data_IF_270664375618
#
_entry.id   IF_270664375618
#
_cell.length_a   1.000
_cell.length_b   1.000
_cell.length_c   1.000
_cell.angle_alpha   90.00
_cell.angle_beta   90.00
_cell.angle_gamma   90.00
#
_symmetry.space_group_name_H-M   'P 1'
#
loop_
_entity.id
_entity.type
_entity.pdbx_description
1 polymer ?
#
# COMPACT_ATOMS: atom_id res chain seq x y z
N UNK A 1 -9.43 -7.82 10.53
CA UNK A 1 -9.69 -6.44 9.15
C UNK A 1 -8.26 -6.80 8.23
N UNK A 2 -6.71 -6.92 9.09
CA UNK A 2 -5.89 -6.98 7.96
C UNK A 2 -5.44 -7.81 7.51
N UNK A 3 -6.00 -9.18 7.57
CA UNK A 3 -5.87 -10.60 6.90
C UNK A 3 -7.16 -10.57 5.51
N UNK A 4 -8.47 -9.96 5.52
CA UNK A 4 -9.21 -9.72 4.62
C UNK A 4 -9.02 -7.95 3.81
N UNK A 5 -8.46 -7.63 4.45
CA UNK A 5 -7.86 -6.27 3.13
C UNK A 5 -6.69 -7.19 2.51
N UNK A 6 -5.78 -7.86 2.94
CA UNK A 6 -4.86 -8.51 1.93
C UNK A 6 -5.35 -9.55 1.13
N UNK A 7 -6.25 -9.99 1.53
CA UNK A 7 -7.06 -11.37 0.09
C UNK A 7 -7.70 -10.55 -0.73
N UNK A 8 -8.50 -9.47 -0.17
CA UNK A 8 -9.14 -8.68 -1.55
C UNK A 8 -8.22 -7.90 -1.81
N UNK A 9 -6.86 -7.33 -1.42
CA UNK A 9 -5.83 -6.69 -2.45
C UNK A 9 -5.17 -7.89 -3.09
N UNK A 10 -5.13 -9.31 -2.68
CA UNK A 10 -4.66 -10.10 -3.90
C UNK A 10 -5.19 -10.69 -4.45
N UNK A 11 -6.88 -9.92 -4.51
CA UNK A 11 -7.89 -10.80 -5.53
C UNK A 11 -7.82 -9.66 -6.86
N UNK A 12 -7.15 -8.78 -6.07
CA UNK A 12 -7.46 -7.52 -7.46
C UNK A 12 -6.07 -6.52 -7.37
N UNK A 13 -5.60 -7.01 -7.47
CA UNK A 13 -3.79 -6.77 -8.02
C UNK A 13 -3.40 -5.06 -8.86
N UNK A 14 -4.46 -5.13 -9.85
CA UNK A 14 -4.52 -3.55 -10.35
C UNK A 14 -5.36 -2.74 -10.41
N UNK A 15 -5.91 -3.15 -8.87
CA UNK A 15 -7.15 -2.40 -8.01
C UNK A 15 -8.20 -3.35 -8.20
N UNK A 16 -9.59 -2.01 -7.26
CA UNK A 16 -10.43 -2.33 -7.29
C UNK A 16 -11.80 -1.34 -7.66
N UNK A 17 -12.66 -1.34 -8.15
CA UNK A 17 -13.88 -0.39 -8.43
C UNK A 17 -14.80 0.36 -7.02
N UNK A 18 -16.12 0.61 -7.34
CA UNK A 18 -16.74 0.95 -6.62
C UNK A 18 -17.96 -0.33 -6.17
N UNK A 19 -18.05 -1.16 -6.78
CA UNK A 19 -18.51 -2.56 -6.71
C UNK A 19 -17.82 -3.54 -5.43
N UNK A 20 -17.11 -3.56 -6.44
CA UNK A 20 -15.97 -4.42 -5.11
C UNK A 20 -15.55 -3.89 -4.09
N UNK A 21 -15.56 -2.41 -3.55
CA UNK A 21 -15.13 -1.82 -2.54
C UNK A 21 -15.99 -1.69 -1.85
N UNK A 22 -17.75 -1.46 -2.55
CA UNK A 22 -18.78 -2.08 -1.41
C UNK A 22 -18.92 -3.73 -0.80
N UNK A 23 -18.22 -4.55 -1.65
CA UNK A 23 -18.72 -5.97 -1.75
C UNK A 23 -17.45 -6.39 -0.14
N UNK A 24 -16.35 -5.43 -0.41
CA UNK A 24 -15.40 -5.94 1.02
C UNK A 24 -16.33 -5.12 2.20
N UNK A 25 -16.89 -4.07 2.21
CA UNK A 25 -17.51 -3.18 3.54
C UNK A 25 -18.57 -3.93 3.67
N UNK A 26 -19.14 -4.91 3.15
CA UNK A 26 -20.12 -6.11 3.25
C UNK A 26 -19.74 -7.02 3.78
N UNK A 27 -18.43 -7.76 3.14
CA UNK A 27 -17.97 -8.86 4.21
C UNK A 27 -17.27 -8.57 5.46
N UNK A 28 -16.49 -6.95 5.77
CA UNK A 28 -16.15 -7.12 6.53
C UNK A 28 -16.92 -6.54 7.84
N UNK A 29 -18.18 -5.94 7.74
CA UNK A 29 -19.40 -6.37 8.09
C UNK A 29 -19.85 -7.31 8.77
N UNK A 30 -20.43 -8.30 8.00
CA UNK A 30 -20.42 -9.30 8.32
C UNK A 30 -19.78 -10.67 9.45
N UNK A 31 -18.40 -10.05 8.72
CA UNK A 31 -17.27 -10.30 10.20
C UNK A 31 -17.03 -10.02 11.34
N UNK A 32 -18.32 -8.73 11.47
CA UNK A 32 -18.25 -8.23 12.53
C UNK A 32 -17.42 -6.74 13.00
N UNK A 33 -16.58 -6.73 12.14
CA UNK A 33 -16.14 -5.45 12.07
C UNK A 33 -16.88 -4.39 11.68
N UNK A 34 -16.74 -3.06 12.52
CA UNK A 34 -16.98 -1.41 12.17
C UNK A 34 -16.56 -1.04 11.27
N UNK A 35 -17.72 -1.13 10.30
CA UNK A 35 -17.88 -0.31 8.68
C UNK A 35 -18.45 1.14 8.84
N UNK A 36 -18.92 2.15 10.22
CA UNK A 36 -19.04 3.09 10.25
C UNK A 36 -17.95 4.17 9.75
N UNK A 37 -16.65 3.86 9.64
CA UNK A 37 -16.10 4.84 8.98
C UNK A 37 -15.12 4.33 7.47
N UNK A 38 -15.87 4.17 6.69
CA UNK A 38 -14.97 3.65 5.53
C UNK A 38 -13.99 4.78 5.05
N UNK A 39 -13.96 5.37 5.43
CA UNK A 39 -13.14 6.96 4.98
C UNK A 39 -11.53 6.04 5.54
N UNK A 40 -11.12 5.64 6.90
CA UNK A 40 -10.55 4.77 7.77
C UNK A 40 -10.33 3.81 7.15
N UNK A 41 -10.94 3.00 6.78
CA UNK A 41 -11.06 1.60 6.08
C UNK A 41 -9.99 1.31 4.91
N UNK A 42 -10.58 2.68 4.01
CA UNK A 42 -10.17 2.91 2.51
C UNK A 42 -8.59 3.54 2.82
N UNK A 43 -8.45 4.37 3.78
CA UNK A 43 -6.79 4.21 3.89
C UNK A 43 -6.31 3.52 4.51
N UNK A 44 -6.37 2.34 5.31
CA UNK A 44 -5.95 1.26 5.68
C UNK A 44 -5.40 0.18 4.45
N UNK A 45 -6.31 0.41 3.87
CA UNK A 45 -6.48 -1.08 2.50
C UNK A 45 -5.40 -0.04 1.04
N UNK A 46 -5.27 1.18 1.40
CA UNK A 46 -4.85 1.78 0.22
C UNK A 46 -3.06 1.84 1.31
N UNK A 47 -3.15 1.74 2.18
CA UNK A 47 -1.66 1.60 3.08
C UNK A 47 -1.38 -0.05 2.90
N UNK A 48 -2.15 -1.05 2.95
CA UNK A 48 -1.72 -2.20 2.93
C UNK A 48 -0.97 -2.61 1.30
N UNK A 49 -2.42 -1.90 0.52
CA UNK A 49 -1.65 -2.12 -0.95
C UNK A 49 -0.52 -1.84 -1.38
N UNK A 50 0.17 -0.83 -0.70
CA UNK A 50 1.35 -0.08 -0.82
C UNK A 50 2.36 -0.85 -0.22
N UNK A 51 2.33 -1.48 0.96
CA UNK A 51 3.46 -2.36 1.47
C UNK A 51 3.11 -3.61 0.29
N UNK A 52 1.92 -4.66 -0.13
CA UNK A 52 1.89 -5.54 -1.07
C UNK A 52 2.70 -5.24 -2.27
N UNK A 53 2.35 -4.09 -2.49
CA UNK A 53 3.08 -3.89 -4.46
C UNK A 53 4.61 -3.89 -3.87
N UNK A 54 5.28 -3.41 -3.21
CA UNK A 54 6.40 -3.12 -2.65
C UNK A 54 7.12 -4.40 -2.68
N UNK A 55 6.32 -5.15 -1.59
CA UNK A 55 6.87 -6.82 -1.86
C UNK A 55 6.71 -7.55 -3.03
N UNK A 56 5.51 -7.30 -3.78
CA UNK A 56 5.43 -8.14 -5.01
C UNK A 56 6.36 -7.74 -6.67
N UNK A 57 6.93 -6.28 -5.92
CA UNK A 57 8.24 -6.27 -7.19
C UNK A 57 9.87 -6.27 -6.57
N UNK A 58 9.64 -7.01 -5.43
CA UNK A 58 11.27 -7.67 -4.79
C UNK A 58 12.19 -6.73 -5.04
N UNK A 59 11.48 -5.58 -5.06
CA UNK A 59 13.19 -4.65 -5.22
C UNK A 59 14.04 -5.33 -4.22
N UNK A 60 15.80 -4.88 -4.85
CA UNK A 60 16.43 -5.50 -4.28
C UNK A 60 17.40 -4.42 -3.44
N UNK A 61 17.11 -4.71 -2.08
CA UNK A 61 17.51 -3.80 -0.72
C UNK A 61 16.07 -3.58 -0.24
N UNK A 62 15.20 -3.77 -0.85
CA UNK A 62 13.76 -3.19 0.13
C UNK A 62 13.44 -4.01 1.12
N UNK A 63 13.85 -4.36 2.37
CA UNK A 63 13.39 -5.36 2.84
C UNK A 63 12.33 -4.77 3.89
N UNK A 64 11.70 -5.52 4.62
CA UNK A 64 10.36 -5.11 5.30
C UNK A 64 10.52 -3.84 6.17
N UNK A 65 11.03 -3.43 6.73
CA UNK A 65 11.07 -2.07 8.03
C UNK A 65 11.33 -0.68 6.91
N UNK A 66 12.16 -1.19 5.63
CA UNK A 66 11.90 0.04 4.70
C UNK A 66 10.56 0.35 4.15
N UNK A 67 9.98 -0.96 3.53
CA UNK A 67 8.69 -0.97 3.41
C UNK A 67 7.58 -0.45 4.20
N UNK A 68 7.49 -0.83 5.10
CA UNK A 68 6.62 0.38 6.28
C UNK A 68 7.23 1.34 6.50
N UNK A 69 8.63 2.10 6.56
CA UNK A 69 9.09 3.52 6.42
C UNK A 69 8.39 4.16 5.15
N UNK A 70 8.35 2.92 3.94
CA UNK A 70 7.78 3.97 2.98
C UNK A 70 5.89 4.04 3.13
N UNK A 71 5.61 3.07 3.44
CA UNK A 71 4.02 2.86 3.70
C UNK A 71 3.53 4.46 4.54
N UNK A 72 4.41 4.12 5.54
CA UNK A 72 4.09 5.76 6.36
C UNK A 72 4.58 6.75 6.52
N UNK A 73 5.64 6.98 5.02
CA UNK A 73 5.97 8.39 4.34
C UNK A 73 4.46 8.64 3.93
N UNK A 74 4.27 7.78 2.64
CA UNK A 74 3.87 7.94 1.45
C UNK A 74 2.44 7.67 1.82
N UNK A 75 1.88 6.67 2.14
CA UNK A 75 0.33 6.45 2.47
C UNK A 75 -0.38 5.80 1.43
N UNK A 76 0.17 6.04 0.45
CA UNK A 76 -0.66 5.13 -1.00
C UNK A 76 -0.17 4.99 -1.91
N UNK A 77 0.06 3.95 -3.02
CA UNK A 77 0.96 4.04 -4.02
C UNK A 77 1.05 5.04 -5.21
N UNK A 78 -0.21 6.13 -5.00
CA UNK A 78 -0.46 7.26 -5.93
C UNK A 78 0.51 7.98 -5.90
N UNK A 79 0.99 8.17 -4.28
CA UNK A 79 1.70 9.42 -3.78
C UNK A 79 2.81 8.75 -3.82
N UNK A 80 3.45 7.51 -3.86
CA UNK A 80 4.79 7.19 -4.06
C UNK A 80 5.00 6.82 -5.70
N UNK A 81 4.17 6.48 -6.75
CA UNK A 81 4.14 7.13 -7.85
C UNK A 81 4.74 8.14 -8.65
N UNK A 82 3.46 9.25 -7.94
CA UNK A 82 4.28 10.94 -7.56
C UNK A 82 5.39 11.64 -7.31
N UNK A 83 6.44 10.35 -6.62
CA UNK A 83 7.35 11.36 -5.67
C UNK A 83 8.46 10.81 -6.73
N UNK A 84 9.42 11.90 -6.40
CA UNK A 84 10.92 12.16 -7.07
C UNK A 84 11.39 11.30 -6.19
N UNK A 85 12.99 10.39 -6.57
CA UNK A 85 13.86 9.72 -6.34
C UNK A 85 14.69 10.55 -4.82
N UNK A 86 14.47 11.59 -5.02
CA UNK A 86 15.05 12.39 -3.50
C UNK A 86 14.26 12.64 -2.57
N UNK A 87 12.95 12.75 -2.67
CA UNK A 87 11.57 12.78 -1.86
C UNK A 87 11.32 11.37 -0.94
N UNK A 88 12.18 10.01 -2.12
CA UNK A 88 11.79 8.66 -1.60
C UNK A 88 13.32 9.08 -0.30
N UNK A 89 14.07 9.36 -0.61
CA UNK A 89 15.51 9.16 -0.45
C UNK A 89 15.53 10.18 1.40
N UNK A 90 14.44 10.84 1.38
CA UNK A 90 14.70 11.75 2.40
C UNK A 90 14.14 10.31 4.06
N UNK A 91 13.58 9.25 3.49
CA UNK A 91 13.92 8.34 4.90
C UNK A 91 14.91 7.77 4.67
N UNK A 92 15.52 8.20 6.29
CA UNK A 92 16.40 7.79 6.60
C UNK A 92 17.14 6.74 6.57
N UNK A 93 16.44 5.70 6.10
CA UNK A 93 17.10 4.01 5.98
C UNK A 93 17.36 3.89 4.22
N UNK A 94 16.96 4.85 3.30
CA UNK A 94 17.19 4.77 1.79
C UNK A 94 17.58 5.94 1.12
N UNK A 95 19.03 5.29 1.19
CA UNK A 95 20.25 6.00 0.17
C UNK A 95 19.52 6.50 -1.34
N UNK A 96 19.89 7.44 -2.27
CA UNK A 96 19.83 7.58 -3.26
C UNK A 96 19.56 6.54 -3.95
N UNK A 97 20.45 5.35 -3.88
CA UNK A 97 20.56 4.66 -5.47
C UNK A 97 19.43 3.52 -4.89
N UNK A 98 18.94 2.92 -4.28
CA UNK A 98 17.97 2.44 -3.90
C UNK A 98 16.33 3.18 -3.89
N UNK A 99 16.51 4.53 -3.48
CA UNK A 99 15.48 5.17 -3.55
C UNK A 99 15.04 5.11 -5.39
N UNK A 100 16.24 5.30 -6.33
CA UNK A 100 15.75 5.23 -7.64
C UNK A 100 15.37 3.67 -8.04
N UNK A 101 16.09 3.11 -7.10
CA UNK A 101 15.23 1.36 -7.76
C UNK A 101 13.63 1.40 -7.05
N UNK A 102 13.51 2.18 -6.01
CA UNK A 102 11.91 2.07 -5.90
C UNK A 102 11.01 2.65 -6.63
N UNK A 103 11.36 4.09 -7.03
CA UNK A 103 10.92 5.00 -8.19
C UNK A 103 10.44 4.30 -9.04
N UNK A 104 11.59 3.50 -10.27
CA UNK A 104 12.08 2.19 -11.04
C UNK A 104 10.80 1.23 -11.21
N UNK A 105 10.33 0.82 -10.13
CA UNK A 105 9.65 -0.38 -9.58
C UNK A 105 8.42 -0.04 -9.72
N UNK A 106 7.84 1.36 -9.15
CA UNK A 106 6.45 1.40 -8.98
C UNK A 106 5.99 2.62 -10.23
N UNK A 107 6.93 3.08 -11.22
CA UNK A 107 6.61 4.03 -12.28
C UNK A 107 5.84 2.56 -13.31
#
# INVERSE_FOLDING_TARGET
MEKQLQTFIEAHPEGWDHEAWLGLLAELEDAGHDVSNMEAIGWELERERLAWELRRKDVPGLGPKRIDAVVDRFGTLWSLQHAEADDIAEIKTIHGKLAQKVRAAVR
#
